data_IF_381419655108
#
_entry.id   IF_381419655108
#
_cell.length_a   1.000
_cell.length_b   1.000
_cell.length_c   1.000
_cell.angle_alpha   90.00
_cell.angle_beta   90.00
_cell.angle_gamma   90.00
#
_symmetry.space_group_name_H-M   'P 1'
#
loop_
_entity.id
_entity.type
_entity.pdbx_description
1 polymer ?
#
# COMPACT_ATOMS: atom_id res chain seq x y z
N UNK A 1 -26.00 17.36 4.87
CA UNK A 1 -25.16 17.44 5.98
C UNK A 1 -23.82 17.35 5.17
N UNK A 2 -23.21 18.57 5.00
CA UNK A 2 -21.70 18.38 4.66
C UNK A 2 -20.87 17.87 4.85
N UNK A 3 -19.82 17.26 3.57
CA UNK A 3 -18.92 16.74 3.40
C UNK A 3 -17.87 16.47 4.77
N UNK A 4 -17.68 18.21 5.08
CA UNK A 4 -16.78 18.25 5.95
C UNK A 4 -17.35 17.15 7.38
N UNK A 5 -18.32 18.15 7.99
CA UNK A 5 -18.96 17.25 9.44
C UNK A 5 -18.84 15.88 9.29
N UNK A 6 -19.20 14.79 8.35
CA UNK A 6 -19.30 13.30 8.44
C UNK A 6 -17.80 12.87 8.37
N UNK A 7 -16.59 13.68 7.78
CA UNK A 7 -15.18 13.75 7.99
C UNK A 7 -14.79 14.33 9.44
N UNK A 8 -14.93 15.02 10.07
CA UNK A 8 -15.08 15.62 11.67
C UNK A 8 -15.67 14.30 12.11
N UNK A 9 -16.55 13.81 11.85
CA UNK A 9 -17.49 12.12 12.60
C UNK A 9 -16.57 11.50 12.93
N UNK A 10 -16.95 11.06 11.63
CA UNK A 10 -16.04 9.61 11.36
C UNK A 10 -13.91 9.56 11.55
N UNK A 11 -13.68 10.77 12.11
CA UNK A 11 -12.35 10.96 12.50
C UNK A 11 -12.30 10.77 13.91
N UNK A 12 -13.48 11.31 14.50
CA UNK A 12 -13.23 11.05 16.15
C UNK A 12 -14.00 9.20 16.23
N UNK A 13 -14.36 8.55 15.45
CA UNK A 13 -14.61 7.56 15.34
C UNK A 13 -13.55 6.30 15.43
N UNK A 14 -13.14 7.16 14.64
CA UNK A 14 -11.83 6.65 13.86
C UNK A 14 -10.30 6.66 15.11
N UNK A 15 -10.29 7.70 15.94
CA UNK A 15 -9.47 7.73 16.65
C UNK A 15 -9.77 7.14 18.18
N UNK A 16 -11.01 6.70 18.62
CA UNK A 16 -11.50 6.02 19.60
C UNK A 16 -11.71 4.50 19.50
N UNK A 17 -11.53 4.24 18.17
CA UNK A 17 -10.93 2.96 17.67
C UNK A 17 -9.26 2.50 17.71
N UNK A 18 -8.37 3.95 17.16
CA UNK A 18 -7.27 3.12 17.44
C UNK A 18 -7.13 3.21 18.93
N UNK A 19 -7.38 4.35 19.99
CA UNK A 19 -7.47 3.97 21.08
C UNK A 19 -7.93 2.96 21.77
N UNK A 20 -8.57 1.93 21.46
CA UNK A 20 -9.33 1.30 22.26
C UNK A 20 -8.21 -0.58 22.10
N UNK A 21 -7.36 -0.02 21.19
CA UNK A 21 -6.56 -1.32 20.74
C UNK A 21 -6.77 -2.50 20.17
N UNK A 22 -8.78 -2.81 19.89
CA UNK A 22 -9.47 -3.92 19.35
C UNK A 22 -9.33 -3.90 18.07
N UNK A 23 -9.44 -4.98 17.59
CA UNK A 23 -10.18 -5.22 16.05
C UNK A 23 -11.15 -4.15 15.60
N UNK A 24 -10.93 -3.66 14.16
CA UNK A 24 -12.36 -2.70 13.98
C UNK A 24 -13.32 -3.49 13.83
N UNK A 25 -13.25 -4.61 13.70
CA UNK A 25 -14.84 -5.96 13.87
C UNK A 25 -15.18 -6.10 14.96
N UNK A 26 -14.11 -5.87 16.04
CA UNK A 26 -14.70 -5.89 17.49
C UNK A 26 -15.38 -4.68 17.97
N UNK A 27 -14.70 -3.66 17.52
CA UNK A 27 -14.88 -2.05 18.17
C UNK A 27 -16.30 -1.54 17.23
N UNK A 28 -16.39 -2.18 16.38
CA UNK A 28 -17.75 -2.00 15.32
C UNK A 28 -18.85 -2.82 16.16
N UNK A 29 -18.54 -3.67 16.78
CA UNK A 29 -19.78 -5.19 17.39
C UNK A 29 -20.20 -3.84 18.75
N UNK A 30 -18.93 -3.20 19.19
CA UNK A 30 -18.96 -2.98 20.62
C UNK A 30 -19.67 -1.47 20.48
N UNK A 31 -19.63 -0.52 19.81
CA UNK A 31 -20.40 1.01 19.34
C UNK A 31 -21.25 1.19 18.57
N UNK A 32 -21.71 -0.26 17.83
CA UNK A 32 -23.08 -0.69 16.91
C UNK A 32 -22.39 0.26 15.43
N UNK A 33 -21.67 0.71 15.19
CA UNK A 33 -20.99 1.22 13.94
C UNK A 33 -20.79 0.05 12.63
N UNK A 34 -21.52 0.37 11.85
CA UNK A 34 -21.38 0.11 10.42
C UNK A 34 -19.90 -0.42 10.05
N UNK A 35 -19.55 -1.43 9.95
CA UNK A 35 -18.27 -2.14 9.61
C UNK A 35 -17.68 -1.94 8.49
N UNK A 36 -18.58 -1.68 7.28
CA UNK A 36 -17.93 -1.32 6.23
C UNK A 36 -17.45 0.01 5.72
N UNK A 37 -18.12 0.78 6.42
CA UNK A 37 -18.14 2.80 6.61
C UNK A 37 -16.92 2.16 7.39
N UNK A 38 -16.96 1.52 8.79
CA UNK A 38 -15.35 2.09 9.21
C UNK A 38 -14.07 1.70 8.68
N UNK A 39 -14.31 0.25 7.86
CA UNK A 39 -13.35 0.15 6.90
C UNK A 39 -13.39 0.87 5.67
N UNK A 40 -14.20 1.58 5.04
CA UNK A 40 -13.91 2.55 3.75
C UNK A 40 -13.31 4.09 4.81
N UNK A 41 -13.41 4.35 5.81
CA UNK A 41 -12.70 5.51 6.89
C UNK A 41 -11.45 5.03 6.95
N UNK A 42 -11.41 4.04 7.81
CA UNK A 42 -10.10 3.53 7.91
C UNK A 42 -9.19 3.45 6.89
N UNK A 43 -9.41 3.08 5.71
CA UNK A 43 -8.73 3.23 4.38
C UNK A 43 -8.43 4.61 3.83
N UNK A 44 -9.32 5.61 4.17
CA UNK A 44 -9.49 6.67 3.22
C UNK A 44 -8.61 7.69 4.87
N UNK A 45 -8.92 7.72 5.93
CA UNK A 45 -7.36 8.08 6.72
C UNK A 45 -5.91 7.97 6.95
N UNK A 46 -5.65 6.30 6.34
CA UNK A 46 -4.57 6.00 5.84
C UNK A 46 -4.33 6.58 5.01
N UNK A 47 -4.79 6.61 3.59
CA UNK A 47 -4.32 7.14 2.32
C UNK A 47 -4.13 8.87 2.70
N UNK A 48 -4.89 9.33 3.32
CA UNK A 48 -4.64 10.87 3.43
C UNK A 48 -3.65 11.15 4.46
N UNK A 49 -3.09 10.37 5.54
CA UNK A 49 -1.72 10.28 5.88
C UNK A 49 -0.71 9.74 5.25
N UNK A 50 -0.90 8.83 4.53
CA UNK A 50 0.43 8.71 3.32
C UNK A 50 0.70 9.72 2.49
N UNK A 51 -0.67 10.30 2.04
CA UNK A 51 -0.45 11.59 1.02
C UNK A 51 -0.10 12.90 1.58
N UNK A 52 -0.05 13.05 2.99
CA UNK A 52 0.43 14.27 3.45
C UNK A 52 2.30 13.78 4.21
N UNK A 53 2.41 12.53 3.89
CA UNK A 53 3.96 12.38 4.05
C UNK A 53 4.73 11.81 3.43
N UNK A 54 4.24 11.81 1.87
CA UNK A 54 4.75 11.30 0.67
C UNK A 54 4.68 12.44 -0.43
N UNK A 55 5.80 12.89 -0.98
CA UNK A 55 5.48 13.54 -2.03
C UNK A 55 4.64 12.51 -3.16
N UNK A 56 4.19 13.46 -4.48
CA UNK A 56 3.50 12.70 -4.93
C UNK A 56 3.39 11.54 -5.98
N UNK A 57 3.69 10.13 -5.57
CA UNK A 57 4.21 9.01 -6.38
C UNK A 57 3.87 7.75 -5.71
N UNK A 58 3.31 7.10 -6.53
CA UNK A 58 3.72 5.63 -6.66
C UNK A 58 2.88 4.36 -5.55
N UNK A 59 2.13 3.82 -5.69
CA UNK A 59 1.45 2.45 -5.09
C UNK A 59 2.39 2.01 -3.58
N UNK A 60 1.90 1.90 -2.89
CA UNK A 60 2.35 1.08 -1.85
C UNK A 60 2.62 -0.25 -1.89
N UNK A 61 3.92 -0.97 -2.34
CA UNK A 61 3.82 -2.28 -2.55
C UNK A 61 4.12 -2.60 -0.71
N UNK A 62 3.22 -3.66 -0.14
CA UNK A 62 3.69 -4.43 0.41
C UNK A 62 4.09 -5.62 0.60
N UNK A 63 5.73 -5.47 1.22
CA UNK A 63 6.33 -6.72 1.58
C UNK A 63 5.68 -7.61 2.00
N UNK A 64 5.21 -8.76 1.96
CA UNK A 64 4.99 -9.91 2.44
C UNK A 64 6.29 -10.68 2.89
N UNK A 65 6.45 -10.87 3.95
CA UNK A 65 7.58 -11.10 4.80
C UNK A 65 7.11 -12.63 4.60
N UNK A 66 7.68 -13.50 3.63
CA UNK A 66 7.19 -14.61 3.58
C UNK A 66 8.63 -15.45 4.57
N UNK A 67 7.86 -16.30 5.77
CA UNK A 67 9.28 -16.47 6.55
C UNK A 67 9.75 -17.58 6.46
N UNK A 68 10.96 -17.01 6.11
CA UNK A 68 12.08 -18.15 5.58
C UNK A 68 12.05 -19.99 5.99
N UNK A 69 12.22 -20.12 4.92
CA UNK A 69 12.06 -21.58 4.80
C UNK A 69 13.98 -21.93 4.42
N UNK A 70 14.65 -22.29 4.85
CA UNK A 70 15.97 -22.46 4.87
C UNK A 70 16.54 -23.60 3.58
N UNK A 71 15.97 -23.40 2.35
CA UNK A 71 16.82 -24.49 1.39
C UNK A 71 17.93 -23.49 0.71
N UNK A 72 19.17 -23.89 1.24
CA UNK A 72 20.23 -23.17 0.19
C UNK A 72 20.46 -23.27 -1.22
N UNK A 73 19.82 -22.34 -1.84
CA UNK A 73 20.59 -22.52 -3.22
C UNK A 73 20.94 -21.05 -3.32
N UNK A 74 21.85 -20.51 -4.14
CA UNK A 74 22.48 -19.27 -4.52
C UNK A 74 21.72 -18.71 -5.16
N UNK A 75 20.43 -17.85 -5.21
CA UNK A 75 19.65 -17.32 -5.91
C UNK A 75 19.81 -16.01 -5.76
N UNK A 76 20.81 -15.78 -7.03
CA UNK A 76 20.76 -14.09 -6.95
C UNK A 76 19.51 -13.20 -7.36
N UNK A 77 18.98 -12.45 -5.92
CA UNK A 77 18.08 -11.73 -6.13
C UNK A 77 17.24 -10.73 -7.59
N UNK A 78 16.25 -10.97 -7.99
CA UNK A 78 16.20 -10.28 -9.46
C UNK A 78 15.55 -8.72 -8.87
N UNK A 79 16.09 -8.21 -9.85
CA UNK A 79 16.14 -6.51 -9.54
C UNK A 79 14.80 -5.75 -10.07
N UNK A 80 14.21 -5.13 -9.61
CA UNK A 80 12.73 -4.31 -10.35
C UNK A 80 13.01 -3.06 -10.51
N UNK A 81 12.40 -2.59 -11.51
CA UNK A 81 12.78 -1.59 -12.13
C UNK A 81 11.47 -0.88 -12.08
N UNK A 82 11.25 1.00 -11.80
CA UNK A 82 9.97 1.36 -12.04
C UNK A 82 10.05 2.58 -12.90
N UNK A 83 8.85 2.63 -13.77
CA UNK A 83 9.14 3.55 -14.35
C UNK A 83 7.31 3.58 -14.98
N UNK A 84 6.91 5.33 -14.06
CA UNK A 84 5.59 5.45 -13.85
C UNK A 84 4.73 4.45 -13.22
N UNK A 85 3.75 4.05 -13.96
CA UNK A 85 3.11 2.75 -13.42
C UNK A 85 3.31 1.33 -13.50
N UNK A 86 3.94 1.57 -14.44
CA UNK A 86 5.23 0.19 -14.97
C UNK A 86 6.35 -0.24 -14.16
N UNK A 87 6.00 -1.79 -14.08
CA UNK A 87 7.31 -2.37 -13.41
C UNK A 87 8.01 -3.40 -14.24
N UNK A 88 9.10 -3.71 -13.96
CA UNK A 88 9.90 -4.35 -15.12
C UNK A 88 10.87 -5.02 -13.94
N UNK A 89 10.76 -6.58 -13.64
CA UNK A 89 11.71 -7.69 -13.46
C UNK A 89 12.49 -7.91 -14.19
N UNK A 90 13.84 -7.75 -13.43
CA UNK A 90 15.62 -8.13 -14.00
C UNK A 90 16.15 -9.29 -13.77
N UNK A 91 15.91 -10.47 -13.73
CA UNK A 91 16.49 -11.81 -13.53
C UNK A 91 18.01 -11.59 -13.54
N UNK A 92 19.07 -12.54 -13.41
CA UNK A 92 20.47 -12.11 -13.50
C UNK A 92 20.45 -13.53 -14.98
N UNK A 93 21.17 -13.10 -15.90
CA UNK A 93 21.04 -13.93 -17.21
C UNK A 93 20.46 -13.19 -17.90
N UNK A 94 19.47 -11.97 -17.83
CA UNK A 94 19.40 -10.98 -18.64
C UNK A 94 19.76 -10.36 -19.95
N UNK A 95 19.47 -10.04 -20.56
CA UNK A 95 20.14 -9.33 -22.05
C UNK A 95 19.94 -8.23 -21.91
N UNK A 96 21.02 -7.07 -21.38
CA UNK A 96 21.32 -6.01 -20.95
C UNK A 96 21.06 -5.14 -22.46
N UNK A 97 21.27 -6.00 -23.72
CA UNK A 97 20.37 -5.23 -24.82
C UNK A 97 19.06 -4.88 -24.91
N UNK A 98 18.58 -6.39 -24.44
CA UNK A 98 17.19 -5.97 -24.70
C UNK A 98 16.60 -5.51 -23.92
N UNK A 99 16.93 -5.31 -22.24
CA UNK A 99 16.44 -4.32 -21.13
C UNK A 99 16.46 -3.34 -21.32
N UNK A 100 17.93 -2.80 -22.38
CA UNK A 100 18.24 -1.14 -22.47
C UNK A 100 16.93 -0.87 -23.38
N UNK A 101 16.20 -1.72 -24.86
CA UNK A 101 15.18 -1.21 -25.44
C UNK A 101 14.22 -1.22 -24.79
N UNK A 102 13.73 -2.11 -23.92
CA UNK A 102 12.22 -1.89 -23.24
C UNK A 102 12.48 -0.71 -22.47
N UNK A 103 13.57 -1.02 -21.63
CA UNK A 103 13.46 0.83 -20.71
C UNK A 103 13.77 1.98 -21.51
N UNK A 104 14.03 2.00 -22.56
CA UNK A 104 14.43 3.46 -23.66
C UNK A 104 12.52 3.34 -24.17
N UNK A 105 12.11 2.45 -24.25
CA UNK A 105 10.43 2.37 -25.19
C UNK A 105 9.31 3.19 -23.64
N UNK A 106 9.96 2.58 -22.56
CA UNK A 106 8.56 2.69 -21.63
C UNK A 106 9.21 4.38 -21.17
N UNK A 107 10.66 4.75 -21.22
CA UNK A 107 10.54 6.51 -21.00
C UNK A 107 10.08 7.19 -22.35
N UNK A 108 9.63 7.34 -23.35
CA UNK A 108 9.21 7.75 -24.37
C UNK A 108 7.83 7.66 -24.21
N UNK A 109 6.88 7.06 -23.71
CA UNK A 109 5.84 6.94 -23.37
C UNK A 109 5.24 8.33 -22.15
#
# INVERSE_FOLDING_TARGET
>A
MNDANKRIEWKARYDAWEASGLSAAEWCRNEEVNKHQMYYWIRKFREDAASKHEPPSGTKWLTVNMQNTPSGHRNEEPVFIHVGTLSVEVRPGTDMKLLSHVVRVLQNQ
#
